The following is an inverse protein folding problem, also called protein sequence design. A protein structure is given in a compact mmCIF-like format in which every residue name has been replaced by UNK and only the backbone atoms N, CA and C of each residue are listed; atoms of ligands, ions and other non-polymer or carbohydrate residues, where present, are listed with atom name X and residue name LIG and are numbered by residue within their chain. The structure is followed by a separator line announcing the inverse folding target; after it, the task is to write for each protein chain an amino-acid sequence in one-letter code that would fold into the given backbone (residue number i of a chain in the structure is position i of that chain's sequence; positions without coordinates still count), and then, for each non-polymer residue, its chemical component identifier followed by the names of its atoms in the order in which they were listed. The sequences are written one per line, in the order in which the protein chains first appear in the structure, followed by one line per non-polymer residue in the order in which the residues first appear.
data_IF_107692799403
#
_entry.id   IF_107692799403
#
_cell.length_a   1.000
_cell.length_b   1.000
_cell.length_c   1.000
_cell.angle_alpha   90.00
_cell.angle_beta   90.00
_cell.angle_gamma   90.00
#
_symmetry.space_group_name_H-M   'P 1'
#
loop_
_entity.id
_entity.type
_entity.pdbx_description
1 polymer ?
#
# COMPACT_ATOMS: atom_id res chain seq x y z
N UNK A 1 2.72 -4.85 -2.41
CA UNK A 1 0.93 -4.35 -2.26
C UNK A 1 0.81 -4.46 -3.79
N UNK A 2 0.17 -5.00 -4.59
CA UNK A 2 -0.87 -4.63 -5.95
C UNK A 2 -1.84 -4.19 -6.22
N UNK A 3 -2.76 -3.33 -5.07
CA UNK A 3 -3.60 -2.81 -4.52
C UNK A 3 -3.65 -1.58 -5.40
N UNK A 4 -2.76 -0.46 -5.52
CA UNK A 4 -2.05 0.69 -6.13
C UNK A 4 -2.54 0.85 -7.17
N UNK A 5 -2.14 -0.50 -8.11
CA UNK A 5 -1.65 0.10 -9.63
C UNK A 5 -2.99 -0.69 -10.10
N UNK A 6 -3.41 -1.70 -9.20
CA UNK A 6 -4.94 -2.45 -9.78
C UNK A 6 -5.86 -1.23 -9.98
N UNK A 7 -6.32 -0.33 -8.80
CA UNK A 7 -6.90 1.27 -8.75
C UNK A 7 -6.48 1.88 -9.62
N UNK A 8 -5.00 2.24 -9.84
CA UNK A 8 -4.89 3.07 -10.65
C UNK A 8 -5.18 2.28 -12.38
N UNK A 9 -5.22 1.50 -12.90
CA UNK A 9 -6.44 0.73 -14.17
C UNK A 9 -7.32 0.81 -13.96
N UNK A 10 -8.41 0.98 -12.82
CA UNK A 10 -9.80 0.78 -12.57
C UNK A 10 -10.34 0.10 -12.07
N UNK A 11 -9.47 -1.11 -11.68
CA UNK A 11 -9.68 -2.24 -10.81
C UNK A 11 -10.73 -1.59 -9.65
N UNK A 12 -11.69 -2.31 -8.61
CA UNK A 12 -12.00 -2.04 -7.41
C UNK A 12 -12.42 -3.67 -6.49
N UNK A 13 -12.15 -3.80 -5.43
CA UNK A 13 -12.32 -4.36 -4.49
C UNK A 13 -13.48 -4.88 -4.40
N UNK A 14 -14.22 -4.20 -3.71
CA UNK A 14 -15.76 -4.23 -3.14
C UNK A 14 -16.23 -3.10 -3.65
N UNK A 15 -17.51 -3.06 -3.30
CA UNK A 15 -18.55 -1.95 -2.96
C UNK A 15 -18.05 -0.78 -2.15
N UNK A 16 -18.56 0.24 -2.23
CA UNK A 16 -18.29 1.35 -1.27
C UNK A 16 -18.41 1.08 0.10
N UNK A 17 -19.47 0.62 0.38
CA UNK A 17 -19.71 -0.07 1.89
C UNK A 17 -18.97 -1.17 2.13
N UNK A 18 -18.06 -1.41 1.85
CA UNK A 18 -17.35 -2.46 2.03
C UNK A 18 -18.25 -4.42 2.34
N UNK A 19 -19.38 -4.17 1.91
CA UNK A 19 -20.32 -5.50 2.24
C UNK A 19 -20.11 -6.53 1.17
N UNK A 20 -19.03 -6.23 -0.31
CA UNK A 20 -19.68 -7.01 -1.50
C UNK A 20 -18.55 -6.81 -2.01
N UNK A 21 -17.50 -8.06 -2.60
CA UNK A 21 -16.85 -8.07 -3.58
C UNK A 21 -16.96 -8.76 -5.16
N UNK A 22 -18.43 -9.31 -5.04
CA UNK A 22 -18.76 -10.14 -6.16
C UNK A 22 -19.67 -8.84 -7.12
N UNK A 23 -19.29 -8.69 -8.07
CA UNK A 23 -19.80 -7.90 -9.17
C UNK A 23 -18.82 -6.68 -9.05
N UNK A 24 -17.71 -6.49 -8.18
CA UNK A 24 -16.98 -5.33 -8.15
C UNK A 24 -15.32 -6.26 -8.80
N UNK A 25 -14.95 -6.52 -7.57
CA UNK A 25 -13.59 -7.71 -7.68
C UNK A 25 -13.36 -8.00 -9.37
N UNK A 26 -14.44 -8.99 -9.73
CA UNK A 26 -15.32 -9.54 -10.56
C UNK A 26 -15.68 -9.12 -11.80
N UNK A 27 -15.74 -7.55 -11.85
CA UNK A 27 -16.84 -6.19 -12.78
C UNK A 27 -15.84 -6.49 -14.08
N UNK A 28 -16.22 -6.42 -15.46
CA UNK A 28 -15.31 -5.92 -16.63
C UNK A 28 -14.53 -5.24 -16.14
N UNK A 29 -14.70 -3.92 -15.91
CA UNK A 29 -13.63 -2.95 -15.24
C UNK A 29 -12.40 -3.49 -14.46
N UNK A 30 -12.64 -4.24 -13.72
CA UNK A 30 -11.13 -4.82 -12.85
C UNK A 30 -10.67 -6.11 -13.66
N UNK A 31 -11.74 -6.73 -14.06
CA UNK A 31 -11.02 -7.79 -15.01
C UNK A 31 -10.29 -7.26 -16.34
N UNK A 32 -10.32 -5.59 -16.88
CA UNK A 32 -10.00 -5.15 -17.63
C UNK A 32 -8.47 -4.21 -17.35
N UNK A 33 -8.75 -3.99 -15.74
CA UNK A 33 -7.37 -3.90 -14.89
C UNK A 33 -6.44 -4.70 -14.75
N UNK A 34 -7.10 -6.00 -14.58
CA UNK A 34 -5.55 -7.36 -13.88
C UNK A 34 -5.65 -7.29 -15.08
N UNK A 35 -5.92 -7.40 -16.61
CA UNK A 35 -5.87 -8.01 -18.17
C UNK A 35 -4.73 -7.11 -18.35
N UNK A 36 -4.52 -5.70 -17.93
CA UNK A 36 -3.18 -3.94 -17.93
C UNK A 36 -2.50 -4.20 -17.31
N UNK A 37 -2.27 -4.76 -16.31
CA UNK A 37 -1.16 -5.57 -15.41
C UNK A 37 -0.75 -6.47 -16.11
N UNK A 38 -1.39 -7.47 -16.50
CA UNK A 38 -0.71 -8.98 -16.85
C UNK A 38 0.01 -8.67 -18.17
N UNK A 39 -0.50 -7.85 -18.79
CA UNK A 39 -0.27 -6.68 -20.32
C UNK A 39 2.08 -6.36 -19.95
N UNK A 40 1.44 -5.59 -18.99
CA UNK A 40 2.51 -4.87 -18.87
C UNK A 40 3.55 -6.38 -18.58
N UNK A 41 3.27 -7.13 -17.51
CA UNK A 41 4.40 -8.32 -16.85
C UNK A 41 4.56 -9.02 -18.22
N UNK A 42 3.82 -9.49 -18.87
CA UNK A 42 4.42 -10.02 -20.07
C UNK A 42 5.19 -9.41 -21.06
N UNK A 43 5.57 -7.95 -21.11
CA UNK A 43 6.28 -6.98 -21.88
C UNK A 43 7.55 -6.83 -21.01
N UNK A 44 7.60 -7.42 -20.07
CA UNK A 44 8.34 -6.97 -18.66
C UNK A 44 8.84 -5.86 -18.50
N UNK A 45 7.72 -4.77 -18.83
CA UNK A 45 7.59 -3.39 -18.03
C UNK A 45 7.40 -3.50 -16.55
N UNK A 46 6.90 -4.27 -16.19
CA UNK A 46 6.32 -4.45 -14.78
C UNK A 46 6.58 -5.99 -13.69
N UNK A 47 7.07 -5.76 -12.53
CA UNK A 47 7.46 -6.83 -12.14
C UNK A 47 7.12 -7.20 -10.31
N UNK A 48 6.79 -8.32 -10.09
CA UNK A 48 6.14 -8.29 -8.41
C UNK A 48 6.85 -8.65 -7.70
N UNK A 49 7.52 -8.39 -7.14
CA UNK A 49 8.28 -8.42 -5.71
C UNK A 49 7.71 -10.12 -5.20
N UNK A 50 8.59 -10.85 -5.02
CA UNK A 50 8.85 -11.92 -4.14
C UNK A 50 7.63 -12.97 -4.92
N UNK A 51 7.05 -13.09 -6.08
CA UNK A 51 5.77 -13.24 -6.73
C UNK A 51 6.57 -14.29 -7.83
N UNK A 52 7.08 -13.56 -8.68
CA UNK A 52 7.73 -13.88 -10.39
C UNK A 52 9.21 -14.29 -9.99
N UNK A 53 9.81 -14.22 -9.10
CA UNK A 53 11.42 -14.50 -8.64
C UNK A 53 11.90 -13.03 -9.53
N UNK A 54 11.48 -11.84 -9.00
CA UNK A 54 12.07 -10.70 -9.32
C UNK A 54 13.26 -10.46 -8.14
N UNK A 55 13.69 -9.29 -7.99
CA UNK A 55 14.77 -8.96 -6.86
C UNK A 55 13.87 -8.25 -6.02
N UNK A 56 13.70 -8.24 -5.20
CA UNK A 56 13.29 -7.22 -4.17
C UNK A 56 13.36 -6.07 -4.03
N UNK A 57 12.76 -5.09 -3.64
CA UNK A 57 13.01 -3.52 -4.01
C UNK A 57 14.04 -2.96 -3.03
N UNK A 58 14.15 -4.00 -1.78
CA UNK A 58 14.67 -3.88 -0.23
C UNK A 58 16.40 -3.87 -1.50
N UNK A 59 16.27 -4.43 -2.43
CA UNK A 59 17.91 -4.45 -2.79
C UNK A 59 18.01 -3.79 -3.96
N UNK A 60 16.47 -2.77 -4.95
CA UNK A 60 16.29 -2.20 -5.30
C UNK A 60 17.42 -0.93 -5.85
N UNK A 61 17.86 -0.21 -4.65
CA UNK A 61 19.57 0.65 -4.42
C UNK A 61 20.78 0.17 -5.65
N UNK A 62 20.71 -1.32 -5.75
CA UNK A 62 21.59 -2.08 -6.49
C UNK A 62 21.16 -2.55 -7.65
N UNK A 63 19.75 -2.17 -8.13
CA UNK A 63 18.81 -3.06 -8.37
C UNK A 63 19.08 -2.76 -10.16
N UNK A 64 18.68 -3.66 -11.29
CA UNK A 64 18.37 -3.21 -12.58
C UNK A 64 17.35 -2.49 -12.94
N UNK A 65 16.47 -1.85 -11.62
CA UNK A 65 14.93 -1.25 -12.29
C UNK A 65 14.96 0.02 -12.12
N UNK A 66 14.52 0.89 -13.03
CA UNK A 66 14.44 2.31 -13.20
C UNK A 66 13.69 3.17 -11.91
N UNK A 67 12.63 2.19 -11.68
CA UNK A 67 11.98 2.62 -10.42
C UNK A 67 11.01 1.24 -9.71
N UNK A 68 10.60 1.86 -8.36
CA UNK A 68 10.36 0.54 -7.57
C UNK A 68 9.19 1.08 -6.60
N UNK A 69 8.43 0.29 -5.89
CA UNK A 69 6.95 1.41 -5.07
C UNK A 69 7.44 0.85 -4.13
N UNK A 70 7.75 1.60 -2.83
CA UNK A 70 8.18 1.36 -1.60
C UNK A 70 7.34 2.36 -0.65
N UNK A 71 7.30 2.25 0.49
CA UNK A 71 7.23 3.19 1.45
C UNK A 71 8.37 4.52 2.01
N UNK A 72 7.66 5.41 3.00
CA UNK A 72 8.55 6.41 3.32
C UNK A 72 9.80 6.24 4.14
N UNK A 73 9.48 4.77 5.14
CA UNK A 73 10.37 4.28 5.10
C UNK A 73 11.77 3.94 4.75
N UNK A 74 11.80 3.69 3.15
CA UNK A 74 12.67 2.75 2.58
C UNK A 74 14.03 4.20 2.55
N UNK A 75 13.60 5.38 2.96
CA UNK A 75 14.33 6.90 2.98
C UNK A 75 15.06 6.91 4.70
N UNK A 76 14.20 6.12 5.22
CA UNK A 76 14.42 6.03 6.84
C UNK A 76 15.76 4.79 6.98
N UNK A 77 15.52 3.95 6.21
CA UNK A 77 16.15 2.66 6.24
C UNK A 77 17.48 2.51 5.42
N UNK A 78 17.94 3.71 4.84
CA UNK A 78 19.14 3.61 3.70
C UNK A 78 19.51 4.85 4.05
N UNK A 79 20.81 5.23 4.15
CA UNK A 79 21.46 6.50 4.36
C UNK A 79 22.12 7.05 3.18
N UNK A 80 21.93 5.96 1.89
CA UNK A 80 22.80 6.45 0.81
C UNK A 80 22.32 6.65 -0.33
N UNK A 81 20.67 6.98 0.02
CA UNK A 81 19.66 7.10 -1.13
C UNK A 81 20.15 7.78 -1.91
N UNK A 82 20.32 9.33 -1.39
CA UNK A 82 20.90 10.50 -2.18
C UNK A 82 22.24 10.23 -3.41
N UNK A 83 23.09 9.36 -2.15
CA UNK A 83 24.32 9.62 -3.04
C UNK A 83 24.15 8.21 -3.75
N UNK A 84 22.70 7.72 -3.98
CA UNK A 84 22.72 6.76 -5.29
C UNK A 84 21.62 7.40 -6.23
N UNK A 85 21.72 8.38 -6.02
CA UNK A 85 20.57 9.42 -7.04
C UNK A 85 18.96 8.55 -7.02
N UNK A 86 18.33 7.77 -5.74
CA UNK A 86 17.39 7.83 -5.65
C UNK A 86 16.98 8.65 -4.97
N UNK A 87 15.06 9.11 -5.75
CA UNK A 87 14.57 10.33 -5.15
C UNK A 87 13.23 9.35 -5.45
N UNK A 88 12.41 10.69 -4.37
CA UNK A 88 10.74 10.02 -4.23
C UNK A 88 10.25 10.77 -5.53
N UNK A 89 9.18 10.18 -6.14
CA UNK A 89 8.53 10.80 -6.87
C UNK A 89 6.46 10.28 -6.45
N UNK A 90 5.94 10.75 -7.34
CA UNK A 90 4.32 10.68 -7.01
C UNK A 90 4.19 9.60 -7.98
N UNK A 91 3.14 8.55 -7.52
CA UNK A 91 2.51 7.15 -8.68
C UNK A 91 1.96 7.93 -9.88
N UNK A 92 2.88 7.85 -10.69
CA UNK A 92 2.28 8.55 -12.25
C UNK A 92 0.41 7.78 -12.22
N UNK A 93 -0.08 9.02 -13.14
CA UNK A 93 -1.27 8.90 -13.52
C UNK A 93 -2.00 8.05 -14.57
N UNK A 94 -2.83 7.79 -14.43
CA UNK A 94 -3.41 6.70 -15.28
C UNK A 94 -5.05 7.36 -15.81
N UNK A 95 -5.01 7.83 -16.78
CA UNK A 95 -6.63 8.24 -16.93
C UNK A 95 -7.19 9.48 -16.23
N UNK A 96 -6.03 10.08 -15.55
CA UNK A 96 -6.34 11.29 -14.20
C UNK A 96 -6.96 10.11 -13.44
N UNK A 97 -6.35 9.32 -13.15
CA UNK A 97 -6.28 8.35 -11.92
C UNK A 97 -5.13 8.05 -10.91
N UNK A 98 -5.42 8.35 -9.63
CA UNK A 98 -3.99 8.07 -9.25
C UNK A 98 -4.48 7.59 -7.77
N UNK A 99 -3.51 6.40 -7.32
CA UNK A 99 -3.99 6.01 -6.07
C UNK A 99 -2.83 5.20 -5.87
N UNK A 100 -2.74 5.11 -4.16
CA UNK A 100 -1.78 5.15 -2.61
C UNK A 100 -2.73 3.95 -2.14
N UNK A 101 -2.21 3.02 -1.29
CA UNK A 101 -2.39 2.73 -0.27
C UNK A 101 -2.15 3.46 1.10
N UNK A 102 -3.17 3.32 1.93
CA UNK A 102 -2.41 4.45 3.45
C UNK A 102 -2.93 3.00 4.65
N UNK A 103 -1.64 3.09 5.16
CA UNK A 103 -1.21 1.86 5.73
C UNK A 103 -0.95 2.68 7.36
N UNK A 104 -0.41 2.17 8.75
CA UNK A 104 -0.27 1.86 9.81
C UNK A 104 0.61 1.77 10.21
N UNK A 105 0.91 1.79 11.41
CA UNK A 105 0.93 1.55 13.18
C UNK A 105 0.13 1.82 14.46
N UNK A 106 -0.42 0.92 14.82
CA UNK A 106 -1.04 1.20 16.03
C UNK A 106 -0.71 0.91 17.35
N UNK A 107 -0.81 1.76 18.39
CA UNK A 107 -0.71 1.47 19.66
C UNK A 107 -1.80 1.30 20.38
N UNK A 108 -1.60 0.18 20.67
CA UNK A 108 -3.08 -0.48 21.36
C UNK A 108 -2.59 -0.79 22.98
N UNK A 109 -3.16 -0.64 23.72
CA UNK A 109 -3.44 -1.10 25.33
C UNK A 109 -4.14 -2.34 25.58
N UNK A 110 -3.73 -2.86 25.84
CA UNK A 110 -4.29 -4.74 26.74
C UNK A 110 -5.36 -4.01 27.30
N UNK A 111 -6.42 -4.77 27.16
CA UNK A 111 -7.42 -4.70 28.18
C UNK A 111 -7.56 -5.38 29.51
N UNK A 112 -6.28 -6.63 29.45
CA UNK A 112 -5.76 -7.21 30.90
C UNK A 112 -5.00 -6.44 31.40
N UNK A 113 -3.99 -5.08 30.84
CA UNK A 113 -2.85 -4.45 31.19
C UNK A 113 -3.48 -3.71 33.05
N UNK A 114 -2.26 -4.34 33.66
CA UNK A 114 -2.60 -3.70 35.44
C UNK A 114 -2.51 -2.08 35.05
N UNK A 115 -1.36 -1.33 34.44
CA UNK A 115 -0.98 -0.07 34.33
C UNK A 115 -1.65 0.72 33.15
N UNK A 116 -2.82 0.93 32.52
CA UNK A 116 -3.42 1.28 31.78
C UNK A 116 -3.34 2.86 31.59
N UNK A 117 -3.27 3.07 32.92
CA UNK A 117 -3.26 4.87 32.85
C UNK A 117 -2.46 5.46 32.37
N UNK A 118 -0.75 4.65 32.80
CA UNK A 118 0.71 4.65 32.46
C UNK A 118 0.94 4.65 30.96
N UNK A 119 0.53 3.56 30.47
CA UNK A 119 0.33 3.39 28.94
C UNK A 119 -0.52 4.13 27.97
N UNK A 120 -1.93 4.48 28.31
CA UNK A 120 -2.80 5.70 28.35
C UNK A 120 -1.34 7.24 28.05
N UNK A 121 -0.62 7.78 28.83
CA UNK A 121 0.00 8.29 28.76
C UNK A 121 0.99 8.70 27.76
N UNK A 122 1.51 7.15 27.98
CA UNK A 122 2.73 6.52 26.73
C UNK A 122 2.09 6.71 25.53
N UNK A 123 1.06 6.45 25.21
CA UNK A 123 0.50 6.34 23.81
C UNK A 123 0.41 7.90 23.39
N UNK A 124 -0.37 8.88 24.59
CA UNK A 124 -0.29 9.88 24.41
C UNK A 124 1.19 10.90 23.94
N UNK A 125 2.08 10.47 24.65
CA UNK A 125 3.26 11.29 24.00
C UNK A 125 3.79 10.62 22.87
N UNK A 126 3.67 9.52 22.21
CA UNK A 126 4.30 8.56 21.22
C UNK A 126 3.24 9.67 19.93
N UNK A 127 2.17 9.72 20.12
CA UNK A 127 1.32 11.15 19.25
C UNK A 127 1.24 12.45 19.34
N UNK A 128 2.66 13.12 20.30
CA UNK A 128 2.69 14.59 20.51
C UNK A 128 3.54 14.76 19.18
N UNK A 129 3.08 16.04 18.78
CA UNK A 129 4.40 17.01 17.99
C UNK A 129 5.88 16.52 18.02
N UNK A 130 6.57 16.56 19.27
CA UNK A 130 7.56 16.34 19.42
C UNK A 130 8.21 14.71 18.81
N UNK A 131 6.98 13.79 19.43
CA UNK A 131 7.50 12.16 19.09
C UNK A 131 7.11 12.36 17.45
N UNK A 132 6.34 12.86 16.68
CA UNK A 132 5.53 12.42 15.20
C UNK A 132 6.78 13.25 14.21
N UNK A 133 7.14 14.47 14.91
CA UNK A 133 8.41 15.14 14.41
C UNK A 133 9.54 13.99 14.05
N UNK A 134 10.29 13.50 15.54
CA UNK A 134 11.30 12.89 15.28
C UNK A 134 11.05 11.21 14.67
N UNK A 135 9.57 10.90 14.60
CA UNK A 135 9.20 9.48 13.83
C UNK A 135 9.52 10.03 12.19
N UNK A 136 9.83 10.99 11.61
CA UNK A 136 10.26 11.00 10.18
C UNK A 136 11.86 11.01 10.04
N UNK A 137 12.63 11.07 11.10
CA UNK A 137 13.81 10.34 11.06
C UNK A 137 13.88 8.73 10.44
N UNK A 138 13.11 8.12 11.22
CA UNK A 138 13.09 6.91 10.50
C UNK A 138 12.15 6.69 9.66
N UNK A 139 11.62 7.45 8.82
CA UNK A 139 11.10 7.29 7.83
C UNK A 139 9.64 6.94 7.55
N UNK A 140 8.63 7.53 9.22
CA UNK A 140 7.19 7.51 8.94
C UNK A 140 6.99 9.16 9.08
N UNK A 141 5.32 8.77 8.46
CA UNK A 141 4.69 10.28 8.19
C UNK A 141 4.41 10.77 9.26
N UNK A 142 4.19 11.76 9.41
CA UNK A 142 3.18 12.19 10.79
C UNK A 142 1.72 12.48 10.68
N UNK A 143 1.37 11.69 11.74
CA UNK A 143 -0.55 11.31 11.75
C UNK A 143 -0.96 12.15 12.32
N UNK A 144 -0.41 13.84 12.67
CA UNK A 144 -1.10 15.23 13.06
C UNK A 144 -1.02 15.82 11.87
N UNK A 145 -2.32 16.40 11.79
CA UNK A 145 -2.98 17.22 10.64
C UNK A 145 -1.73 18.49 10.89
N UNK A 146 -1.70 18.73 11.90
CA UNK A 146 -1.05 20.58 12.34
C UNK A 146 0.09 20.18 11.60
N UNK A 147 0.97 19.28 11.48
CA UNK A 147 2.47 19.29 11.02
C UNK A 147 2.51 18.73 9.01
N UNK A 148 1.46 19.29 8.47
CA UNK A 148 1.47 18.52 7.09
C UNK A 148 1.80 20.33 6.64
N UNK A 149 1.98 21.17 7.36
CA UNK A 149 2.31 22.66 6.90
C UNK A 149 3.90 22.95 7.83
N UNK A 150 4.08 21.73 8.12
CA UNK A 150 5.29 22.24 8.98
C UNK A 150 6.72 21.83 8.27
N UNK A 151 7.39 22.99 8.51
CA UNK A 151 8.84 23.23 7.31
C UNK A 151 9.47 22.20 7.26
N UNK A 152 9.80 20.95 8.19
CA UNK A 152 10.42 20.10 8.04
C UNK A 152 9.41 18.62 7.45
N UNK A 153 8.34 18.91 7.03
CA UNK A 153 7.50 18.18 6.48
C UNK A 153 7.35 19.17 4.56
N UNK A 154 6.95 19.96 4.60
CA UNK A 154 6.46 20.53 3.33
C UNK A 154 7.81 20.50 2.36
N UNK A 155 8.98 20.90 2.94
CA UNK A 155 10.13 21.54 2.26
C UNK A 155 11.03 20.42 2.22
N UNK A 156 11.23 19.17 2.71
CA UNK A 156 11.41 17.90 2.21
C UNK A 156 10.97 17.67 1.09
N UNK A 157 12.60 16.82 0.63
CA UNK A 157 11.94 16.62 -0.60
C UNK A 157 11.21 15.06 -0.75
N UNK A 158 11.14 13.91 0.15
CA UNK A 158 11.02 13.21 0.20
C UNK A 158 9.40 12.67 0.76
N UNK A 159 9.00 13.61 1.89
CA UNK A 159 8.52 13.86 3.14
C UNK A 159 7.14 14.45 2.10
N UNK A 160 7.39 15.92 1.44
CA UNK A 160 6.85 16.23 0.58
C UNK A 160 5.96 15.64 -0.27
N UNK A 161 6.81 14.79 -1.19
CA UNK A 161 5.77 13.76 -1.82
C UNK A 161 4.78 12.92 -1.52
N UNK A 162 5.78 12.03 -0.50
CA UNK A 162 4.81 11.15 0.10
C UNK A 162 3.13 11.39 0.61
N UNK A 163 3.20 12.96 1.30
CA UNK A 163 2.21 13.70 1.83
C UNK A 163 1.18 13.77 0.25
N UNK A 164 1.98 14.76 -0.40
CA UNK A 164 1.15 14.86 -1.48
C UNK A 164 0.42 13.35 -2.47
N UNK A 165 0.74 12.13 -2.24
CA UNK A 165 0.38 10.99 -2.74
C UNK A 165 -0.78 10.58 -1.58
N UNK A 166 -0.65 11.27 -0.61
CA UNK A 166 -1.77 10.72 0.70
C UNK A 166 -2.97 11.26 0.16
N UNK A 167 -2.93 12.35 -0.51
CA UNK A 167 -4.13 12.81 -1.14
C UNK A 167 -5.14 11.76 -2.06
N UNK A 168 -4.88 10.90 -2.73
CA UNK A 168 -5.05 9.65 -3.51
C UNK A 168 -5.34 8.29 -2.85
N UNK A 169 -4.57 8.31 -1.57
CA UNK A 169 -4.81 7.27 -0.68
C UNK A 169 -5.85 6.37 -0.33
N UNK A 170 -5.58 4.89 -0.63
CA UNK A 170 -6.89 4.70 -0.08
C UNK A 170 -7.04 3.57 1.12
N UNK A 171 -7.92 3.20 1.51
CA UNK A 171 -8.00 2.13 3.10
C UNK A 171 -7.76 0.80 2.68
N UNK A 172 -7.38 -0.05 2.98
CA UNK A 172 -7.48 -1.36 2.76
C UNK A 172 -8.89 -2.08 3.12
N UNK A 173 -9.68 -2.62 3.36
CA UNK A 173 -10.58 -3.65 3.44
C UNK A 173 -10.94 -3.51 4.86
N UNK A 174 -12.02 -2.50 5.73
CA UNK A 174 -11.94 -2.16 7.33
C UNK A 174 -12.59 -3.54 7.53
N UNK A 175 -12.45 -4.38 7.67
CA UNK A 175 -12.81 -5.83 8.05
C UNK A 175 -11.67 -6.69 9.22
N UNK A 176 -12.73 -7.04 10.60
CA UNK A 176 -11.43 -7.68 11.19
C UNK A 176 -11.07 -8.84 10.69
N UNK A 177 -11.73 -9.26 9.35
CA UNK A 177 -11.14 -10.77 8.80
C UNK A 177 -9.94 -10.49 7.33
N UNK A 178 -9.56 -8.48 7.63
CA UNK A 178 -8.69 -8.30 6.73
C UNK A 178 -7.47 -8.99 6.29
N UNK A 179 -7.01 -10.04 7.09
CA UNK A 179 -5.89 -10.92 7.25
C UNK A 179 -6.41 -12.16 5.92
N UNK A 180 -6.96 -12.53 6.14
CA UNK A 180 -7.93 -13.74 5.44
C UNK A 180 -8.49 -12.74 3.68
N UNK A 181 -8.48 -11.85 4.22
CA UNK A 181 -8.66 -11.20 2.63
C UNK A 181 -7.61 -10.57 2.24
N UNK A 182 -6.55 -10.48 2.77
CA UNK A 182 -5.68 -10.05 1.52
C UNK A 182 -4.74 -11.24 1.46
N UNK A 183 -4.93 -12.84 2.04
CA UNK A 183 -4.63 -13.94 1.64
C UNK A 183 -4.84 -14.42 0.43
N UNK A 184 -6.83 -14.45 -0.06
CA UNK A 184 -7.21 -14.46 -0.80
C UNK A 184 -6.82 -13.68 -1.74
N UNK A 185 -6.02 -12.55 -2.03
CA UNK A 185 -6.24 -11.62 -2.72
C UNK A 185 -4.63 -11.77 -3.25
N UNK A 186 -3.79 -12.40 -2.34
CA UNK A 186 -2.26 -12.44 -2.74
C UNK A 186 -2.04 -13.97 -3.83
N UNK A 187 -3.08 -14.76 -2.48
CA UNK A 187 -3.41 -16.45 -3.66
C UNK A 187 -3.93 -16.00 -5.33
N UNK A 188 -5.10 -15.33 -4.86
CA UNK A 188 -5.07 -15.04 -6.75
C UNK A 188 -4.36 -14.19 -7.31
N UNK A 189 -3.49 -13.29 -7.15
CA UNK A 189 -2.57 -12.58 -7.52
C UNK A 189 -1.46 -13.78 -8.07
N UNK A 190 -0.90 -14.92 -7.53
CA UNK A 190 -0.10 -15.42 -7.43
C UNK A 190 -0.77 -16.71 -8.57
N UNK A 191 -1.57 -17.12 -8.34
CA UNK A 191 -2.62 -18.39 -9.47
C UNK A 191 -2.25 -17.33 -10.77
N UNK A 192 -2.47 -16.08 -11.07
CA UNK A 192 -2.19 -15.65 -12.54
C UNK A 192 -1.09 -15.44 -12.73
N UNK A 193 -0.11 -14.40 -11.88
CA UNK A 193 0.99 -14.16 -12.71
C UNK A 193 2.12 -15.53 -12.70
N UNK A 194 2.35 -16.33 -11.81
CA UNK A 194 3.28 -17.49 -11.52
C UNK A 194 2.60 -18.49 -12.32
N UNK A 195 0.80 -18.88 -12.26
CA UNK A 195 0.91 -20.15 -12.34
C UNK A 195 0.08 -20.19 -13.71
N UNK A 196 -0.43 -19.17 -14.27
CA UNK A 196 -1.26 -18.99 -16.06
C UNK A 196 -2.35 -19.17 -15.51
N UNK A 197 -2.98 -18.54 -14.46
CA UNK A 197 -4.78 -19.16 -14.32
C UNK A 197 -5.38 -18.06 -15.38
N UNK A 198 -6.30 -18.16 -15.43
CA UNK A 198 -7.30 -17.56 -16.45
C UNK A 198 -7.96 -16.30 -15.34
N UNK A 199 -7.57 -15.12 -15.59
CA UNK A 199 -7.88 -14.14 -14.70
C UNK A 199 -9.43 -13.79 -14.35
N UNK A 200 -10.36 -14.18 -15.16
CA UNK A 200 -11.61 -13.73 -15.20
C UNK A 200 -12.15 -14.52 -14.49
N UNK A 201 -11.61 -16.12 -14.28
CA UNK A 201 -12.15 -16.90 -13.22
C UNK A 201 -11.42 -16.96 -11.98
N UNK A 202 -10.35 -16.65 -11.98
CA UNK A 202 -9.45 -16.25 -10.50
C UNK A 202 -10.68 -15.56 -9.82
N UNK A 203 -10.52 -14.08 -10.20
CA UNK A 203 -11.09 -12.89 -9.77
C UNK A 203 -12.11 -13.28 -9.52
N UNK A 204 -13.32 -13.86 -10.24
CA UNK A 204 -14.74 -14.42 -9.65
C UNK A 204 -14.95 -15.49 -8.73
N UNK A 205 -13.60 -16.56 -8.42
CA UNK A 205 -13.46 -17.33 -7.55
C UNK A 205 -12.77 -16.61 -6.01
N UNK A 206 -12.28 -15.21 -6.17
CA UNK A 206 -11.37 -14.83 -4.96
C UNK A 206 -12.75 -13.81 -4.22
N UNK A 207 -13.64 -13.37 -5.66
CA UNK A 207 -14.92 -11.98 -4.88
C UNK A 207 -15.36 -13.24 -4.52
N UNK A 208 -15.95 -14.36 -4.75
CA UNK A 208 -16.79 -15.08 -3.91
C UNK A 208 -16.24 -15.53 -2.39
N UNK A 209 -14.92 -16.06 -2.45
CA UNK A 209 -14.21 -16.15 -1.04
C UNK A 209 -14.04 -15.05 -0.01
N UNK A 210 -14.29 -13.72 -0.88
CA UNK A 210 -13.92 -12.32 0.17
C UNK A 210 -14.94 -11.93 0.53
N UNK A 211 -16.33 -12.34 -0.16
CA UNK A 211 -17.76 -12.21 0.41
C UNK A 211 -18.19 -12.89 1.86
N UNK A 212 -17.39 -14.09 1.68
CA UNK A 212 -17.43 -14.94 2.91
C UNK A 212 -17.05 -14.35 3.97
N UNK A 213 -15.46 -13.35 3.84
CA UNK A 213 -15.35 -13.09 5.14
C UNK A 213 -15.56 -11.22 5.46
N UNK A 214 -16.48 -10.74 4.74
CA UNK A 214 -17.27 -9.29 4.25
C UNK A 214 -18.37 -9.33 5.68
N UNK A 215 -18.62 -11.00 5.79
CA UNK A 215 -20.44 -11.13 6.44
C UNK A 215 -20.12 -11.45 8.03
#
# INVERSE_FOLDING_TARGET
DMYPYFWLFGGTLTDDGFTKATGYLDSDASIAAMNKLIELHDQKIFTIRDVDGSVDAWDGINSEYAMFFEGPWYFGSYDDCEAKGIVAATIPTYEGRSASVVGGEDIAVFSTSKQKDAAYEFAKFMTSEEVQLAMLEAGQLPILKSLVENDAVKNNPVWSVYMKQMESAKARIPSPNNAAIQEIWSEMVTSIFVEGADAAQAMHDAAAKIDGQLS
#
